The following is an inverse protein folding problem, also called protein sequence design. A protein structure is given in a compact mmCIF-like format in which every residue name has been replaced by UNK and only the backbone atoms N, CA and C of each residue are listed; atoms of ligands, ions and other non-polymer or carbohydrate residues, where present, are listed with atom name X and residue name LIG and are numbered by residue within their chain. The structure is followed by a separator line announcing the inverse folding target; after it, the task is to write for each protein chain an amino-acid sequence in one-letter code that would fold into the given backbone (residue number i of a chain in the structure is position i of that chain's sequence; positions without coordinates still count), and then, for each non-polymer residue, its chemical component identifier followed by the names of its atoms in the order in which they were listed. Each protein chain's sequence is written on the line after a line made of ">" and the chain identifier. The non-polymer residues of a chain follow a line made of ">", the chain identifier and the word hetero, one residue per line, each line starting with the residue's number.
data_IF_044570407368
#
_entry.id   IF_044570407368
#
_cell.length_a   1.000
_cell.length_b   1.000
_cell.length_c   1.000
_cell.angle_alpha   90.00
_cell.angle_beta   90.00
_cell.angle_gamma   90.00
#
_symmetry.space_group_name_H-M   'P 1'
#
loop_
_entity.id
_entity.type
_entity.pdbx_description
1 polymer ?
#
# COMPACT_ATOMS: atom_id res chain seq x y z
N UNK A 1 -18.16 -16.82 5.00
CA UNK A 1 -18.85 -16.28 5.87
C UNK A 1 -19.40 -18.14 6.85
N UNK A 2 -19.53 -18.36 7.56
CA UNK A 2 -19.88 -19.67 8.19
C UNK A 2 -21.54 -19.66 8.60
N UNK A 3 -21.72 -20.59 8.30
CA UNK A 3 -23.10 -20.84 8.21
C UNK A 3 -24.10 -20.47 9.42
N UNK A 4 -24.84 -19.62 9.64
CA UNK A 4 -25.70 -19.04 10.59
C UNK A 4 -25.21 -17.68 10.84
N UNK A 5 -23.96 -17.14 10.73
CA UNK A 5 -23.74 -16.05 10.94
C UNK A 5 -23.74 -14.73 10.05
N UNK A 6 -23.78 -13.55 9.80
CA UNK A 6 -23.86 -12.21 9.45
C UNK A 6 -22.35 -11.71 9.62
N UNK A 7 -22.31 -10.75 8.44
CA UNK A 7 -20.60 -10.00 9.01
C UNK A 7 -20.33 -9.63 10.06
N UNK A 8 -21.08 -9.11 10.45
CA UNK A 8 -21.35 -8.02 12.10
C UNK A 8 -21.33 -9.09 12.97
N UNK A 9 -22.03 -10.15 13.33
CA UNK A 9 -22.18 -11.21 14.27
C UNK A 9 -20.57 -12.25 14.41
N UNK A 10 -20.03 -12.41 12.88
CA UNK A 10 -18.97 -12.83 12.73
C UNK A 10 -17.66 -12.47 13.42
N UNK A 11 -17.98 -11.13 12.86
CA UNK A 11 -16.68 -10.01 13.46
C UNK A 11 -16.56 -9.65 14.48
N UNK A 12 -17.71 -9.80 15.28
CA UNK A 12 -17.74 -9.45 17.11
C UNK A 12 -17.62 -10.55 17.64
N UNK A 13 -17.96 -12.07 17.06
CA UNK A 13 -17.18 -13.03 17.82
C UNK A 13 -15.75 -13.66 17.79
N UNK A 14 -14.94 -13.03 16.62
CA UNK A 14 -14.13 -13.04 16.38
C UNK A 14 -12.90 -12.22 17.35
N UNK A 15 -14.02 -11.21 17.53
CA UNK A 15 -13.07 -9.84 18.32
C UNK A 15 -12.93 -10.55 20.10
N UNK A 16 -14.14 -10.78 20.33
CA UNK A 16 -14.47 -11.47 21.39
C UNK A 16 -13.66 -12.30 21.64
N UNK A 17 -13.06 -13.64 21.23
CA UNK A 17 -12.37 -14.43 21.16
C UNK A 17 -10.95 -14.05 21.11
N UNK A 18 -10.22 -12.71 20.27
CA UNK A 18 -9.22 -12.36 20.66
C UNK A 18 -8.93 -11.44 21.38
N UNK A 19 -10.20 -11.11 22.15
CA UNK A 19 -10.10 -10.32 23.21
C UNK A 19 -9.54 -11.35 24.80
N UNK A 20 -9.89 -12.98 24.91
CA UNK A 20 -9.95 -13.94 25.16
C UNK A 20 -8.61 -14.08 25.46
N UNK A 21 -7.82 -14.36 24.12
CA UNK A 21 -6.84 -15.18 23.77
C UNK A 21 -5.46 -14.09 24.30
N UNK A 22 -5.86 -12.49 23.66
CA UNK A 22 -4.71 -12.08 23.90
C UNK A 22 -4.54 -11.19 25.24
N UNK A 23 -5.18 -10.94 25.98
CA UNK A 23 -5.34 -10.21 26.98
C UNK A 23 -4.99 -10.86 28.70
N UNK A 24 -4.00 -11.20 28.88
CA UNK A 24 -4.28 -12.05 30.60
C UNK A 24 -5.71 -11.76 31.69
N UNK A 25 -6.12 -10.38 31.58
CA UNK A 25 -6.73 -10.12 32.26
C UNK A 25 -7.99 -11.33 32.70
N UNK A 26 -8.31 -11.75 31.05
CA UNK A 26 -9.74 -12.52 30.95
C UNK A 26 -9.10 -14.19 31.15
N UNK A 27 -8.09 -14.32 31.59
CA UNK A 27 -7.51 -15.56 32.25
C UNK A 27 -7.23 -15.57 33.52
N UNK A 28 -7.75 -14.38 34.43
CA UNK A 28 -7.43 -14.17 35.46
C UNK A 28 -5.88 -14.57 35.82
N UNK A 29 -4.84 -14.19 34.85
CA UNK A 29 -3.80 -13.33 34.88
C UNK A 29 -3.15 -12.13 35.09
N UNK A 30 -2.55 -12.07 36.00
CA UNK A 30 -2.02 -10.14 36.18
C UNK A 30 -0.94 -9.66 35.42
N UNK A 31 -1.40 -8.63 33.99
CA UNK A 31 -0.70 -7.97 33.15
C UNK A 31 0.13 -6.93 33.62
N UNK A 32 1.56 -7.30 34.44
CA UNK A 32 2.60 -6.61 34.45
C UNK A 32 3.00 -5.16 33.96
N UNK A 33 2.65 -5.21 32.66
CA UNK A 33 3.10 -4.19 31.18
C UNK A 33 1.69 -3.44 31.09
N UNK A 34 0.49 -3.63 31.65
CA UNK A 34 -0.96 -3.57 31.57
C UNK A 34 -2.04 -3.32 32.28
N UNK A 35 -2.31 -2.18 33.22
CA UNK A 35 -3.01 -2.47 34.30
C UNK A 35 -4.68 -2.54 34.20
N UNK A 36 -4.88 -2.49 32.98
CA UNK A 36 -6.26 -2.33 32.52
C UNK A 36 -7.20 -3.30 32.82
N UNK A 37 -8.22 -3.17 33.35
CA UNK A 37 -9.54 -3.73 33.50
C UNK A 37 -10.14 -4.15 32.55
N UNK A 38 -11.03 -5.27 32.79
CA UNK A 38 -11.96 -5.79 31.95
C UNK A 38 -13.16 -5.09 31.08
N UNK A 39 -13.30 -4.09 31.81
CA UNK A 39 -14.32 -3.43 31.58
C UNK A 39 -13.78 -2.19 30.68
N UNK A 40 -12.38 -1.46 30.90
CA UNK A 40 -12.20 -1.03 29.81
C UNK A 40 -11.57 -1.47 28.62
N UNK A 41 -10.94 -2.60 28.62
CA UNK A 41 -11.16 -3.14 27.50
C UNK A 41 -12.58 -3.96 26.59
N UNK A 42 -13.19 -3.83 26.95
CA UNK A 42 -14.60 -3.96 26.50
C UNK A 42 -15.34 -3.01 25.96
N UNK A 43 -15.21 -1.67 27.19
CA UNK A 43 -15.69 -0.59 26.53
C UNK A 43 -15.06 -0.46 25.13
N UNK A 44 -13.61 0.00 25.06
CA UNK A 44 -13.02 0.25 24.11
C UNK A 44 -12.92 -0.42 23.14
N UNK A 45 -13.20 -2.37 22.85
CA UNK A 45 -13.87 -2.83 22.01
C UNK A 45 -14.91 -2.75 21.48
N UNK A 46 -16.10 -2.31 22.19
CA UNK A 46 -17.22 -2.08 21.88
C UNK A 46 -17.20 -0.70 21.24
N UNK A 47 -16.78 0.27 21.64
CA UNK A 47 -17.09 1.65 20.98
C UNK A 47 -16.03 1.48 19.69
N UNK A 48 -15.13 0.80 18.97
CA UNK A 48 -13.92 0.86 17.67
C UNK A 48 -15.19 -0.39 17.10
N UNK A 49 -15.87 -1.15 17.81
CA UNK A 49 -16.30 -1.93 16.42
C UNK A 49 -17.79 -1.27 15.96
N UNK A 50 -18.57 -0.75 16.90
CA UNK A 50 -19.51 0.34 16.55
C UNK A 50 -19.02 1.47 15.58
N UNK A 51 -18.05 1.96 15.72
CA UNK A 51 -17.68 2.96 15.16
C UNK A 51 -17.20 2.33 13.36
N UNK A 52 -16.34 0.82 13.58
CA UNK A 52 -16.25 0.20 12.15
C UNK A 52 -18.11 0.00 11.69
N UNK A 53 -18.41 -0.43 12.51
CA UNK A 53 -20.33 -1.05 12.00
C UNK A 53 -20.71 0.18 11.80
N UNK A 54 -20.72 1.22 11.69
CA UNK A 54 -21.26 2.69 11.44
C UNK A 54 -20.74 3.44 10.60
N UNK A 55 -19.51 3.22 9.93
CA UNK A 55 -18.62 3.34 8.29
C UNK A 55 -18.86 2.57 7.48
N UNK A 56 -19.34 1.75 7.90
CA UNK A 56 -19.96 0.67 6.49
C UNK A 56 -18.46 -0.55 6.21
N UNK A 57 -17.41 -0.53 7.51
CA UNK A 57 -16.46 -1.39 7.22
C UNK A 57 -16.09 -2.55 7.30
N UNK A 58 -17.21 -3.39 7.64
CA UNK A 58 -17.03 -4.55 9.10
C UNK A 58 -16.82 -5.60 7.85
N UNK A 59 -17.21 -6.20 6.67
CA UNK A 59 -16.26 -6.29 5.22
C UNK A 59 -15.08 -6.13 4.85
N UNK A 60 -14.68 -5.06 4.91
CA UNK A 60 -13.07 -4.78 5.09
C UNK A 60 -12.44 -5.45 5.75
N UNK A 61 -12.41 -5.39 7.52
CA UNK A 61 -12.11 -6.52 8.21
C UNK A 61 -11.79 -7.17 8.15
N UNK A 62 -12.84 -8.14 8.24
CA UNK A 62 -13.19 -9.57 7.59
C UNK A 62 -12.27 -9.98 6.76
N UNK A 63 -12.04 -9.19 5.61
CA UNK A 63 -11.75 -9.37 4.55
C UNK A 63 -9.84 -9.65 5.01
N UNK A 64 -9.54 -8.72 5.61
CA UNK A 64 -7.67 -7.97 5.73
C UNK A 64 -7.79 -9.39 7.09
N UNK A 65 -8.72 -9.82 7.75
CA UNK A 65 -8.40 -10.75 8.99
C UNK A 65 -8.19 -11.95 8.21
N UNK A 66 -8.86 -12.54 7.04
CA UNK A 66 -9.29 -13.77 6.16
C UNK A 66 -7.57 -14.02 5.71
N UNK A 67 -7.39 -13.07 4.99
CA UNK A 67 -6.09 -13.41 4.27
C UNK A 67 -4.60 -13.31 5.21
N UNK A 68 -4.61 -12.74 6.31
CA UNK A 68 -3.38 -12.78 7.28
C UNK A 68 -3.72 -14.23 8.07
N UNK A 69 -4.84 -14.28 8.54
CA UNK A 69 -5.42 -15.77 9.33
C UNK A 69 -4.43 -16.74 8.03
N UNK A 70 -5.04 -16.63 7.04
CA UNK A 70 -4.23 -17.85 6.14
C UNK A 70 -3.15 -17.88 6.19
N UNK A 71 -2.36 -16.56 5.94
CA UNK A 71 -1.07 -16.74 6.05
C UNK A 71 -0.46 -17.30 7.64
N UNK A 72 -0.71 -16.69 8.56
CA UNK A 72 -0.49 -16.89 9.85
C UNK A 72 -0.72 -19.20 9.92
N UNK A 73 -1.46 -19.53 9.99
CA UNK A 73 -2.00 -20.72 9.96
C UNK A 73 -0.98 -21.56 8.89
N UNK A 74 -0.92 -20.72 7.59
CA UNK A 74 -0.01 -21.89 6.73
C UNK A 74 1.22 -21.61 7.23
N UNK A 75 2.15 -20.75 8.39
CA UNK A 75 3.56 -20.31 8.45
C UNK A 75 3.96 -19.71 7.58
N UNK A 76 3.44 -18.50 7.34
CA UNK A 76 3.84 -17.61 6.17
C UNK A 76 3.77 -16.27 7.41
N UNK A 77 5.37 -15.71 7.18
CA UNK A 77 5.67 -14.55 8.14
C UNK A 77 4.60 -13.58 7.64
N UNK A 78 4.19 -13.02 8.80
CA UNK A 78 3.44 -11.56 8.46
C UNK A 78 4.51 -10.63 9.32
N UNK A 79 4.33 -9.53 9.23
CA UNK A 79 5.07 -8.15 9.89
C UNK A 79 3.82 -8.28 11.18
N UNK A 80 4.61 -7.44 12.20
CA UNK A 80 3.59 -6.86 13.45
C UNK A 80 2.57 -5.94 13.57
N UNK A 81 2.60 -5.13 11.89
CA UNK A 81 1.74 -3.86 11.59
C UNK A 81 2.47 -2.81 11.78
N UNK A 82 2.45 -1.78 11.12
CA UNK A 82 2.69 -0.89 10.80
C UNK A 82 1.62 0.65 10.65
N UNK A 83 1.66 1.72 10.84
CA UNK A 83 0.97 2.88 10.35
C UNK A 83 -0.40 3.29 11.24
N UNK A 84 -1.33 3.72 11.22
CA UNK A 84 -2.41 4.15 11.66
C UNK A 84 -2.99 2.35 12.58
N UNK A 85 -3.48 1.99 12.00
CA UNK A 85 -3.75 0.20 12.21
C UNK A 85 -3.42 0.04 13.55
N UNK A 86 -2.43 0.22 13.74
CA UNK A 86 -1.73 -0.31 15.49
C UNK A 86 -2.33 0.23 16.44
N UNK A 87 -3.12 1.59 16.37
CA UNK A 87 -4.21 2.23 17.19
C UNK A 87 -5.42 1.30 17.31
N UNK A 88 -5.59 0.18 16.79
CA UNK A 88 -6.90 -0.54 17.10
C UNK A 88 -7.18 -1.59 17.85
N UNK A 89 -7.91 -1.25 18.78
CA UNK A 89 -7.89 -2.91 19.91
C UNK A 89 -8.53 -3.85 18.80
N UNK A 90 -9.41 -3.87 17.99
CA UNK A 90 -9.99 -4.37 16.92
C UNK A 90 -8.84 -5.13 16.32
N UNK A 91 -8.27 -4.29 15.75
CA UNK A 91 -7.50 -4.87 14.87
C UNK A 91 -6.20 -6.01 15.56
N UNK A 92 -5.81 -5.72 17.06
CA UNK A 92 -5.18 -6.51 17.89
C UNK A 92 -6.10 -8.07 18.12
N UNK A 93 -6.80 -7.43 18.43
CA UNK A 93 -7.93 -8.60 18.68
C UNK A 93 -8.01 -9.96 17.36
N UNK A 94 -8.19 -9.09 16.53
CA UNK A 94 -8.37 -10.26 14.89
C UNK A 94 -6.87 -10.02 14.52
N UNK A 95 -5.41 -10.72 15.26
CA UNK A 95 -4.32 -10.73 15.07
C UNK A 95 -4.21 -9.55 13.44
N UNK A 96 -4.22 -8.91 12.87
CA UNK A 96 -4.00 -7.85 12.74
C UNK A 96 -2.97 -7.23 12.59
N UNK A 97 -2.87 -6.74 13.50
CA UNK A 97 -1.16 -6.39 14.26
C UNK A 97 -1.01 -7.06 15.55
N UNK A 98 0.32 -6.68 15.71
CA UNK A 98 0.68 -7.72 16.79
C UNK A 98 1.20 -6.54 17.97
N UNK A 99 0.83 -5.06 17.79
CA UNK A 99 1.07 -4.11 18.79
C UNK A 99 0.01 -3.82 19.51
N UNK A 100 -0.27 -3.69 20.91
CA UNK A 100 -1.22 -3.74 22.09
C UNK A 100 -1.07 -2.08 21.42
N UNK A 101 -2.68 -1.44 21.66
CA UNK A 101 -3.07 -0.17 21.27
C UNK A 101 -2.75 0.32 22.86
N UNK A 102 -3.40 -0.36 23.71
CA UNK A 102 -3.88 0.47 25.21
C UNK A 102 -2.20 0.44 25.74
N UNK A 103 -1.54 -0.08 25.69
CA UNK A 103 -0.52 -0.03 26.24
C UNK A 103 0.35 0.87 25.82
N UNK A 104 0.20 1.28 24.59
CA UNK A 104 1.47 2.59 24.75
C UNK A 104 0.44 3.88 23.96
N UNK A 105 -0.82 3.98 24.50
CA UNK A 105 -1.68 4.63 24.60
C UNK A 105 -2.11 5.74 22.87
N UNK A 106 -2.47 4.59 22.17
CA UNK A 106 -2.54 4.85 20.96
C UNK A 106 -3.69 4.75 20.43
N UNK A 107 -4.24 6.22 19.82
CA UNK A 107 -5.26 6.79 19.61
C UNK A 107 -6.06 6.03 18.27
N UNK A 108 -7.44 5.56 18.52
CA UNK A 108 -7.91 5.02 17.40
C UNK A 108 -8.25 5.86 16.09
N UNK A 109 -8.87 6.80 16.53
CA UNK A 109 -9.32 8.30 15.57
C UNK A 109 -8.12 8.83 14.91
N UNK A 110 -7.13 8.57 14.85
CA UNK A 110 -6.28 8.74 13.80
C UNK A 110 -6.24 7.32 12.86
N UNK A 111 -6.84 6.37 13.26
CA UNK A 111 -7.04 5.43 12.18
C UNK A 111 -8.29 5.50 11.24
N UNK A 112 -9.14 5.71 12.29
CA UNK A 112 -10.89 5.69 11.90
C UNK A 112 -11.71 6.64 12.53
N UNK A 113 -11.88 8.23 11.90
CA UNK A 113 -12.60 8.90 12.34
C UNK A 113 -13.87 9.31 11.43
N UNK A 114 -14.97 9.12 12.76
CA UNK A 114 -16.62 9.10 11.83
C UNK A 114 -16.32 10.67 11.10
N UNK A 115 -15.46 11.44 11.57
CA UNK A 115 -15.58 12.87 11.42
C UNK A 115 -15.08 13.25 9.15
N UNK A 116 -13.88 12.16 9.55
CA UNK A 116 -12.68 12.12 8.32
C UNK A 116 -13.72 10.73 7.51
N UNK A 117 -14.40 11.31 6.45
CA UNK A 117 -14.82 10.24 5.37
C UNK A 117 -13.58 9.82 4.43
N UNK A 118 -12.85 8.93 4.89
CA UNK A 118 -11.34 8.29 4.40
C UNK A 118 -11.69 6.98 4.77
N UNK A 119 -11.63 6.09 3.33
CA UNK A 119 -11.73 4.65 3.63
C UNK A 119 -10.10 4.13 4.77
N UNK A 120 -10.14 3.23 5.55
CA UNK A 120 -8.94 2.70 6.52
C UNK A 120 -7.89 2.15 6.09
N UNK A 121 -6.87 2.32 5.95
CA UNK A 121 -6.02 1.87 5.33
C UNK A 121 -5.10 1.07 6.59
N UNK A 122 -4.74 -0.33 5.77
CA UNK A 122 -4.10 -1.40 6.90
C UNK A 122 -3.07 -2.06 5.81
N UNK A 123 -1.72 -1.15 5.95
CA UNK A 123 -0.55 -1.98 5.40
C UNK A 123 -0.29 -3.79 6.13
N UNK A 124 0.17 -4.18 5.03
CA UNK A 124 0.21 -5.96 5.79
C UNK A 124 1.92 -5.83 5.18
N UNK A 125 2.53 -6.27 5.85
CA UNK A 125 4.06 -6.94 5.35
C UNK A 125 3.81 -8.33 5.58
N UNK A 126 4.51 -9.27 4.17
CA UNK A 126 4.31 -10.62 4.15
C UNK A 126 5.58 -10.98 4.04
N UNK A 127 5.92 -12.05 4.18
CA UNK A 127 7.26 -12.66 3.59
C UNK A 127 7.61 -12.86 2.02
N UNK A 128 8.70 -11.93 1.33
CA UNK A 128 8.82 -11.89 0.31
C UNK A 128 8.96 -13.11 -0.44
N UNK A 129 9.66 -14.05 0.15
CA UNK A 129 9.56 -15.31 -0.89
C UNK A 129 8.30 -15.93 -0.93
N UNK A 130 6.94 -15.60 -0.11
CA UNK A 130 5.75 -16.38 0.48
C UNK A 130 4.51 -15.28 0.17
N UNK A 131 4.67 -14.18 -0.35
CA UNK A 131 3.86 -13.48 -0.27
C UNK A 131 2.90 -13.93 -1.67
N UNK A 132 3.00 -14.05 -2.56
CA UNK A 132 2.56 -14.65 -3.93
C UNK A 132 1.50 -15.84 -3.97
N UNK A 133 1.86 -16.58 -2.53
CA UNK A 133 0.98 -17.47 -1.84
C UNK A 133 -0.06 -16.88 -1.60
N UNK A 134 -0.30 -15.59 -0.81
CA UNK A 134 -1.41 -15.17 -0.13
C UNK A 134 -2.16 -14.41 -1.75
N UNK A 135 -1.81 -13.90 -1.87
CA UNK A 135 -2.32 -13.17 -3.65
C UNK A 135 -3.14 -13.98 -4.18
N UNK A 136 -2.32 -15.36 -4.42
CA UNK A 136 -3.26 -16.68 -4.76
C UNK A 136 -4.60 -17.41 -4.20
N UNK A 137 -4.14 -16.84 -2.78
CA UNK A 137 -5.12 -17.44 -1.64
C UNK A 137 -6.34 -16.85 -2.23
N UNK A 138 -6.09 -15.28 -2.01
CA UNK A 138 -7.36 -14.61 -2.38
C UNK A 138 -7.78 -14.29 -3.80
N UNK A 139 -7.34 -14.77 -4.95
CA UNK A 139 -7.50 -14.85 -6.18
C UNK A 139 -8.45 -16.19 -6.19
N UNK A 140 -7.93 -17.88 -5.34
CA UNK A 140 -8.74 -18.46 -5.56
C UNK A 140 -9.93 -18.50 -4.27
N UNK A 141 -10.12 -17.51 -3.39
CA UNK A 141 -11.36 -17.55 -2.60
C UNK A 141 -12.32 -16.24 -2.94
N UNK A 142 -12.14 -15.13 -3.48
CA UNK A 142 -12.85 -14.10 -3.66
C UNK A 142 -13.39 -14.72 -5.34
N UNK A 143 -12.61 -15.00 -6.10
CA UNK A 143 -12.59 -15.19 -7.90
C UNK A 143 -11.67 -14.75 -8.20
N UNK A 144 -10.95 -15.27 -9.13
CA UNK A 144 -9.48 -14.65 -9.92
C UNK A 144 -10.20 -13.70 -10.76
N UNK A 145 -11.63 -13.45 -11.16
CA UNK A 145 -12.41 -12.39 -12.20
C UNK A 145 -12.88 -11.14 -10.98
N UNK A 146 -12.85 -11.56 -10.03
CA UNK A 146 -12.92 -10.67 -8.99
C UNK A 146 -11.72 -9.96 -8.39
N UNK A 147 -10.30 -10.57 -8.52
CA UNK A 147 -9.45 -10.22 -8.10
C UNK A 147 -8.32 -9.62 -9.47
N UNK A 148 -7.51 -8.26 -9.12
CA UNK A 148 -6.79 -7.94 -10.09
C UNK A 148 -5.37 -7.25 -9.29
N UNK A 149 -4.73 -7.05 -9.83
CA UNK A 149 -3.19 -6.53 -9.49
C UNK A 149 -3.44 -4.62 -9.87
N UNK A 150 -2.81 -3.79 -9.49
CA UNK A 150 -2.86 -2.77 -9.95
C UNK A 150 -1.84 -1.92 -10.62
N UNK A 151 -1.76 -1.12 -11.69
CA UNK A 151 -1.18 -1.03 -12.48
C UNK A 151 -0.38 0.40 -12.09
N UNK A 152 0.82 0.07 -12.38
CA UNK A 152 1.83 2.00 -12.20
C UNK A 152 2.33 1.82 -13.45
N UNK A 153 2.78 2.82 -13.66
CA UNK A 153 3.34 3.46 -15.17
C UNK A 153 4.68 4.10 -14.81
N UNK A 154 5.72 3.68 -15.33
CA UNK A 154 6.88 4.30 -15.03
C UNK A 154 6.80 5.55 -15.61
N UNK A 155 7.49 6.53 -15.57
CA UNK A 155 7.68 8.05 -16.17
C UNK A 155 9.38 8.12 -16.51
N UNK A 156 9.27 9.12 -17.49
CA UNK A 156 10.64 9.05 -17.34
C UNK A 156 10.97 10.65 -16.69
N UNK A 157 12.02 9.87 -16.02
CA UNK A 157 12.98 10.59 -15.03
C UNK A 157 14.11 11.62 -15.61
N UNK A 158 14.26 12.83 -14.98
CA UNK A 158 15.22 13.71 -15.22
C UNK A 158 16.31 13.04 -15.71
N UNK A 159 17.31 12.20 -15.34
CA UNK A 159 18.25 11.42 -15.81
C UNK A 159 18.56 10.60 -16.51
N UNK A 160 17.06 9.39 -16.43
CA UNK A 160 16.25 8.64 -17.44
C UNK A 160 16.26 9.15 -19.02
N UNK A 161 15.55 10.60 -18.78
CA UNK A 161 15.01 10.97 -19.77
C UNK A 161 16.61 11.88 -21.35
N UNK A 162 17.43 11.96 -20.29
CA UNK A 162 18.35 12.33 -21.10
C UNK A 162 19.41 11.22 -21.85
N UNK A 163 19.21 10.25 -21.01
CA UNK A 163 20.42 9.34 -21.71
C UNK A 163 19.40 8.55 -22.70
N UNK A 164 17.55 8.79 -22.68
CA UNK A 164 17.03 8.17 -23.64
C UNK A 164 17.00 8.52 -25.04
N UNK A 165 17.26 10.13 -24.55
CA UNK A 165 16.88 11.61 -26.13
C UNK A 165 18.34 11.43 -26.12
N UNK A 166 19.37 11.29 -25.49
CA UNK A 166 20.74 11.23 -26.10
C UNK A 166 21.34 10.06 -26.76
N UNK A 167 20.53 8.91 -26.80
CA UNK A 167 20.41 7.81 -27.99
C UNK A 167 19.79 8.10 -29.22
N UNK A 168 18.68 8.56 -29.27
CA UNK A 168 17.70 8.79 -30.27
C UNK A 168 18.65 9.46 -31.07
N UNK A 169 19.20 10.98 -29.95
CA UNK A 169 20.05 11.84 -31.52
C UNK A 169 21.08 11.32 -31.83
N UNK A 170 21.63 10.20 -31.71
CA UNK A 170 22.92 9.39 -31.83
C UNK A 170 24.03 10.07 -31.43
N UNK A 171 23.76 10.76 -30.05
CA UNK A 171 24.93 11.20 -29.34
C UNK A 171 25.82 10.08 -28.28
N UNK A 172 27.23 10.71 -28.20
CA UNK A 172 28.30 9.58 -27.66
C UNK A 172 27.49 9.28 -26.51
N UNK A 173 27.67 8.03 -25.62
CA UNK A 173 27.37 7.83 -24.80
C UNK A 173 27.83 8.37 -23.69
N UNK A 174 28.90 8.68 -23.47
CA UNK A 174 29.85 9.06 -22.50
C UNK A 174 30.11 10.79 -22.09
N UNK A 175 29.50 11.25 -23.22
CA UNK A 175 28.81 12.57 -23.43
C UNK A 175 27.41 12.88 -22.68
N UNK A 176 26.47 12.16 -23.15
CA UNK A 176 25.17 12.45 -22.23
C UNK A 176 25.04 11.70 -21.09
N UNK A 177 25.77 10.56 -20.45
CA UNK A 177 26.51 10.15 -19.04
C UNK A 177 26.57 10.88 -18.38
N UNK A 178 27.84 11.84 -18.73
CA UNK A 178 28.17 13.19 -18.16
C UNK A 178 27.10 13.96 -17.71
N UNK A 179 26.76 14.62 -18.56
CA UNK A 179 25.52 15.57 -18.14
C UNK A 179 24.45 14.74 -17.32
N UNK A 180 23.99 13.24 -17.64
CA UNK A 180 23.00 13.02 -17.10
C UNK A 180 23.83 12.78 -15.27
N UNK A 181 24.89 12.59 -15.21
CA UNK A 181 25.53 12.57 -13.90
C UNK A 181 25.25 13.98 -13.27
N UNK A 182 25.71 15.12 -14.23
CA UNK A 182 25.53 16.27 -13.55
C UNK A 182 24.22 16.80 -12.60
N UNK A 183 22.83 15.63 -13.01
CA UNK A 183 21.52 15.98 -12.53
C UNK A 183 21.82 15.63 -10.48
N UNK A 184 21.37 16.40 -9.92
CA UNK A 184 21.48 15.85 -8.48
C UNK A 184 20.48 15.06 -8.23
N UNK A 185 21.11 14.25 -7.17
CA UNK A 185 20.27 12.45 -7.02
C UNK A 185 19.20 13.41 -5.61
N UNK A 186 18.16 14.01 -6.11
CA UNK A 186 16.93 14.81 -5.30
C UNK A 186 15.61 13.58 -5.51
N UNK A 187 14.91 13.51 -4.51
CA UNK A 187 14.11 12.94 -4.87
C UNK A 187 13.05 13.85 -5.52
N UNK A 188 12.37 13.47 -7.20
CA UNK A 188 11.77 14.15 -7.90
C UNK A 188 12.17 15.14 -8.66
N UNK A 189 13.75 15.28 -8.59
CA UNK A 189 14.33 16.37 -9.12
C UNK A 189 13.72 16.25 -10.30
N UNK A 190 13.42 17.61 -11.40
CA UNK A 190 13.52 18.04 -12.75
C UNK A 190 14.38 18.59 -13.20
N UNK A 191 14.29 18.17 -14.85
CA UNK A 191 15.38 19.37 -15.72
C UNK A 191 15.60 20.79 -15.36
N UNK A 192 14.31 21.38 -15.17
CA UNK A 192 14.49 22.89 -14.74
C UNK A 192 15.56 22.81 -13.61
N UNK A 193 14.84 21.91 -12.24
CA UNK A 193 15.35 22.39 -10.86
C UNK A 193 17.05 21.56 -11.13
N UNK A 194 17.25 21.06 -11.66
CA UNK A 194 18.82 20.57 -12.11
C UNK A 194 19.57 21.52 -12.43
N UNK A 195 19.09 22.16 -13.70
CA UNK A 195 19.48 23.85 -14.14
C UNK A 195 19.47 24.71 -12.85
N UNK A 196 18.85 25.20 -12.14
CA UNK A 196 19.10 25.93 -10.87
C UNK A 196 19.95 25.64 -9.79
N UNK A 197 19.74 24.60 -9.72
CA UNK A 197 21.02 23.87 -8.79
C UNK A 197 22.28 23.59 -9.53
N UNK A 198 22.50 23.32 -10.27
CA UNK A 198 23.92 23.05 -10.78
C UNK A 198 24.35 23.90 -12.05
N UNK A 199 25.40 24.87 -11.18
CA UNK A 199 25.74 25.63 -12.29
C UNK A 199 26.44 25.09 -13.47
N UNK A 200 27.61 24.55 -13.34
CA UNK A 200 28.63 23.87 -14.49
C UNK A 200 27.00 23.00 -15.64
N UNK A 201 26.08 22.54 -15.34
CA UNK A 201 24.82 22.29 -16.05
C UNK A 201 24.36 23.34 -16.45
N UNK A 202 24.52 24.30 -15.90
CA UNK A 202 24.18 25.17 -16.77
C UNK A 202 24.06 25.93 -17.39
N UNK A 203 25.85 26.40 -17.00
CA UNK A 203 26.93 26.99 -18.23
C UNK A 203 27.10 25.93 -19.43
N UNK A 204 27.05 24.38 -19.45
CA UNK A 204 27.28 23.79 -20.50
C UNK A 204 26.03 24.26 -21.24
N UNK A 205 25.05 23.88 -20.93
CA UNK A 205 23.47 24.26 -21.28
C UNK A 205 23.37 25.63 -22.03
N UNK A 206 24.19 26.83 -21.62
CA UNK A 206 23.79 28.24 -22.14
C UNK A 206 24.94 28.42 -23.51
N UNK A 207 26.18 27.58 -23.30
CA UNK A 207 27.57 27.78 -24.19
C UNK A 207 27.40 26.48 -25.14
N UNK A 208 26.85 25.34 -24.97
CA UNK A 208 27.28 23.61 -26.17
C UNK A 208 25.51 24.11 -26.53
N UNK A 209 25.17 24.30 -27.72
CA UNK A 209 24.16 23.88 -29.07
C UNK A 209 23.40 22.94 -29.14
N UNK A 210 24.36 21.36 -28.65
CA UNK A 210 24.21 20.23 -28.75
C UNK A 210 23.39 19.90 -27.25
N UNK A 211 23.90 20.39 -26.41
CA UNK A 211 23.91 20.03 -25.27
C UNK A 211 22.38 20.50 -24.79
N UNK A 212 22.35 21.92 -25.13
CA UNK A 212 20.97 22.88 -25.40
C UNK A 212 19.85 22.01 -25.90
N UNK A 213 20.37 21.38 -26.87
CA UNK A 213 18.68 20.47 -28.23
C UNK A 213 18.69 19.79 -27.23
N UNK A 214 19.57 18.50 -26.57
CA UNK A 214 19.09 17.38 -25.87
C UNK A 214 18.70 17.71 -24.76
N UNK A 215 19.23 18.89 -23.87
CA UNK A 215 17.85 19.19 -22.39
C UNK A 215 16.74 19.83 -22.73
N UNK A 216 16.76 20.54 -23.54
CA UNK A 216 14.99 21.03 -24.51
C UNK A 216 14.26 19.80 -24.90
N UNK A 217 14.91 18.81 -25.59
CA UNK A 217 13.97 17.93 -25.74
C UNK A 217 13.85 17.11 -25.27
N UNK A 218 15.02 16.93 -23.99
CA UNK A 218 14.15 16.10 -22.85
C UNK A 218 13.05 16.54 -22.10
N UNK A 219 13.16 18.22 -21.91
CA UNK A 219 11.77 18.72 -21.05
C UNK A 219 10.97 18.52 -21.63
N UNK A 220 10.23 18.44 -23.18
CA UNK A 220 9.08 17.85 -23.87
C UNK A 220 8.82 16.72 -23.37
N UNK A 221 9.49 15.76 -23.01
CA UNK A 221 9.39 14.22 -22.55
C UNK A 221 9.39 13.69 -21.64
N UNK A 222 9.96 14.48 -20.23
CA UNK A 222 10.18 14.43 -19.01
C UNK A 222 8.64 14.45 -17.98
N UNK A 223 8.77 13.87 -17.51
CA UNK A 223 7.04 13.32 -16.61
C UNK A 223 6.36 12.46 -17.80
N UNK A 224 6.69 11.91 -19.24
CA UNK A 224 5.74 11.28 -19.55
C UNK A 224 5.77 9.54 -19.03
N UNK A 225 4.68 9.19 -19.42
CA UNK A 225 4.93 7.71 -18.94
C UNK A 225 5.50 6.62 -20.05
N UNK A 226 6.69 5.76 -19.81
CA UNK A 226 7.14 5.09 -20.72
C UNK A 226 6.94 3.92 -20.44
N UNK A 227 6.57 3.29 -19.57
CA UNK A 227 6.31 1.48 -19.09
C UNK A 227 5.15 1.65 -18.27
N UNK A 228 4.23 0.37 -18.64
CA UNK A 228 3.50 -0.11 -17.23
C UNK A 228 4.02 -1.08 -16.46
N UNK A 229 3.69 -1.11 -15.51
CA UNK A 229 4.36 -2.25 -14.37
C UNK A 229 3.29 -2.68 -13.59
N UNK A 230 3.67 -3.59 -12.51
CA UNK A 230 2.76 -3.76 -11.63
C UNK A 230 2.65 -2.98 -10.25
N UNK A 231 2.11 -2.99 -9.25
CA UNK A 231 2.33 -2.06 -8.12
C UNK A 231 2.86 -3.22 -7.93
N UNK A 232 3.83 -2.67 -6.51
CA UNK A 232 4.41 -3.38 -5.73
C UNK A 232 3.67 -4.17 -4.62
N UNK A 233 2.68 -3.58 -4.09
CA UNK A 233 1.97 -4.05 -3.26
C UNK A 233 0.05 -4.11 -3.38
N UNK A 234 -0.23 -3.45 -3.79
CA UNK A 234 -1.75 -2.98 -4.57
C UNK A 234 -2.74 -4.47 -4.78
N UNK A 235 -3.65 -4.86 -4.53
CA UNK A 235 -4.59 -5.65 -4.82
C UNK A 235 -5.81 -5.38 -4.79
N UNK A 236 -6.73 -5.03 -6.05
CA UNK A 236 -8.39 -5.05 -6.17
C UNK A 236 -8.73 -6.08 -5.75
N UNK A 237 -9.98 -6.03 -4.59
CA UNK A 237 -11.01 -7.50 -4.73
C UNK A 237 -12.23 -6.52 -4.97
N UNK A 238 -13.53 -6.89 -5.81
CA UNK A 238 -13.96 -6.28 -5.84
C UNK A 238 -15.82 -7.50 -5.67
N UNK A 239 -17.40 -7.02 -5.33
CA UNK A 239 -17.71 -7.49 -5.14
C UNK A 239 -18.50 -8.24 -6.71
N UNK A 240 -18.17 -7.74 -8.06
CA UNK A 240 -18.65 -7.94 -9.01
C UNK A 240 -16.92 -8.61 -9.89
N UNK A 241 -17.02 -8.68 -11.08
CA UNK A 241 -16.21 -8.73 -11.76
C UNK A 241 -15.36 -8.06 -12.16
N UNK A 242 -13.78 -7.73 -11.96
CA UNK A 242 -13.52 -6.28 -11.86
C UNK A 242 -13.47 -5.35 -13.23
N UNK A 243 -13.69 -6.21 -14.69
CA UNK A 243 -14.01 -5.51 -15.77
C UNK A 243 -15.44 -4.96 -15.89
N UNK A 244 -15.83 -5.26 -14.55
CA UNK A 244 -17.53 -4.56 -14.90
C UNK A 244 -17.48 -2.85 -14.03
N UNK A 245 -16.04 -2.74 -13.26
CA UNK A 245 -15.94 -1.83 -12.62
C UNK A 245 -14.75 -0.64 -13.58
N UNK A 246 -14.02 -1.52 -13.92
CA UNK A 246 -12.58 -1.44 -14.71
C UNK A 246 -12.28 -1.49 -16.05
N UNK A 247 -11.53 -1.12 -17.21
CA UNK A 247 -10.74 -1.96 -18.10
C UNK A 247 -9.44 -2.73 -17.51
N UNK A 248 -9.38 -3.78 -17.77
CA UNK A 248 -8.18 -4.65 -17.56
C UNK A 248 -7.24 -4.71 -18.56
N UNK A 249 -6.11 -5.13 -18.29
CA UNK A 249 -4.55 -5.31 -19.33
C UNK A 249 -3.98 -6.98 -18.72
N UNK A 250 -3.44 -7.05 -20.00
CA UNK A 250 -2.66 -8.38 -19.75
C UNK A 250 -1.18 -7.86 -19.40
N UNK A 251 -0.44 -8.47 -18.18
CA UNK A 251 0.94 -8.12 -18.51
C UNK A 251 1.79 -8.74 -19.21
N UNK A 252 3.44 -8.59 -19.52
CA UNK A 252 3.78 -9.50 -20.26
C UNK A 252 4.29 -10.96 -19.73
N UNK A 253 3.77 -10.79 -18.49
CA UNK A 253 4.32 -12.45 -17.49
C UNK A 253 2.36 -13.38 -17.39
N UNK A 254 1.12 -11.96 -18.27
CA UNK A 254 0.29 -13.21 -18.10
C UNK A 254 -0.71 -12.52 -17.22
N UNK A 255 0.02 -11.98 -15.96
CA UNK A 255 -1.13 -11.27 -14.55
C UNK A 255 -1.84 -10.30 -15.48
N UNK A 256 -3.45 -10.62 -14.81
CA UNK A 256 -3.77 -8.99 -15.04
C UNK A 256 -3.70 -8.25 -13.93
N UNK A 257 -3.89 -6.76 -14.98
CA UNK A 257 -3.82 -5.75 -14.35
C UNK A 257 -5.00 -4.64 -14.25
N UNK A 258 -5.02 -3.70 -13.43
CA UNK A 258 -5.86 -2.46 -13.69
C UNK A 258 -5.66 -1.64 -14.77
N UNK A 259 -6.29 -1.22 -15.72
CA UNK A 259 -5.32 -0.04 -16.50
C UNK A 259 -5.79 1.22 -15.61
N UNK A 260 -6.52 1.45 -14.66
CA UNK A 260 -6.42 2.76 -13.58
C UNK A 260 -4.97 2.43 -12.94
N UNK A 261 -4.36 3.50 -12.34
CA UNK A 261 -3.31 3.68 -11.05
C UNK A 261 -4.45 3.53 -9.83
N UNK A 262 -3.74 3.55 -8.84
CA UNK A 262 -4.10 3.41 -7.53
C UNK A 262 -4.92 4.34 -7.21
N UNK A 263 -4.86 5.50 -7.22
CA UNK A 263 -5.28 7.14 -7.04
C UNK A 263 -6.47 7.39 -7.77
N UNK A 264 -6.81 6.81 -8.74
CA UNK A 264 -7.95 6.48 -9.24
C UNK A 264 -9.15 5.42 -9.41
N UNK A 265 -8.53 4.28 -8.98
CA UNK A 265 -9.34 2.94 -7.86
C UNK A 265 -9.88 3.30 -6.66
N UNK A 266 -9.63 4.47 -6.00
CA UNK A 266 -9.69 5.35 -4.53
C UNK A 266 -11.30 6.10 -4.51
#
# INVERSE_FOLDING_TARGET
>A
MPEGYTSWTYLKELCETGLHNRYPVFKGEVDQNCHLTKEELEERLNYELNTIKNMGYIEYFLIVWDFIHYAKSNGIAVGPGRGSAAGSIVSYCLEITDIEPMRYNLLFERFLNPERVSMPDIDVDFCIERRQEVIDYVGRKYGKDHVAQIVTFGTLKARGVIRDVGRVLDMPYAQVDNIAKMIPQELNITLDGALKQNRELKTLYDSDPEVKYLIDMSRRLEGLPRHASMHAAGVVICGKPVDEYVPLSRAADGSITTQYIMTTLE
#
